data_IF_923243268872
#
_entry.id   IF_923243268872
#
_cell.length_a   1.000
_cell.length_b   1.000
_cell.length_c   1.000
_cell.angle_alpha   90.00
_cell.angle_beta   90.00
_cell.angle_gamma   90.00
#
_symmetry.space_group_name_H-M   'P 1'
#
loop_
_entity.id
_entity.type
_entity.pdbx_description
1 polymer ?
#
# COMPACT_ATOMS: atom_id res chain seq x y z
N UNK A 1 5.37 -38.22 -11.27
CA UNK A 1 5.40 -37.91 -9.83
C UNK A 1 5.94 -36.53 -10.24
N UNK A 2 5.57 -34.99 -10.74
CA UNK A 2 5.92 -33.84 -11.05
C UNK A 2 6.13 -33.39 -9.36
N UNK A 3 7.35 -33.31 -8.58
CA UNK A 3 7.71 -32.31 -8.11
C UNK A 3 7.23 -30.80 -8.39
N UNK A 4 6.00 -30.54 -7.63
CA UNK A 4 5.55 -29.40 -7.38
C UNK A 4 6.67 -28.45 -6.59
N UNK A 5 7.24 -27.25 -7.75
CA UNK A 5 7.95 -26.78 -7.63
C UNK A 5 7.26 -25.53 -7.01
N UNK A 6 6.88 -25.34 -5.55
CA UNK A 6 6.36 -24.25 -5.06
C UNK A 6 7.75 -23.59 -4.64
N UNK A 7 7.67 -22.29 -5.15
CA UNK A 7 9.36 -21.84 -5.14
C UNK A 7 9.68 -21.36 -3.40
N UNK A 8 10.17 -21.47 -3.02
CA UNK A 8 10.64 -21.23 -1.75
C UNK A 8 11.03 -20.27 -1.00
N UNK A 9 9.51 -19.77 0.20
CA UNK A 9 9.74 -18.33 0.88
C UNK A 9 10.61 -18.40 1.75
N UNK A 10 11.20 -17.50 1.71
CA UNK A 10 12.89 -17.51 2.33
C UNK A 10 13.10 -15.54 3.04
N UNK A 11 13.03 -15.48 4.03
CA UNK A 11 13.82 -14.16 4.79
C UNK A 11 15.33 -14.19 4.61
N UNK A 12 15.66 -13.43 3.83
CA UNK A 12 16.95 -12.96 3.79
C UNK A 12 17.63 -12.03 5.11
N UNK A 13 18.41 -12.27 6.05
CA UNK A 13 18.26 -10.88 7.36
C UNK A 13 19.99 -10.40 6.87
N UNK A 14 20.44 -9.05 7.01
CA UNK A 14 20.95 -8.11 6.39
C UNK A 14 22.17 -9.06 8.06
N UNK A 15 23.35 -9.33 7.87
CA UNK A 15 24.51 -10.28 8.82
C UNK A 15 23.98 -11.19 9.55
N UNK A 16 23.06 -11.82 8.99
CA UNK A 16 22.67 -13.27 9.14
C UNK A 16 23.50 -14.46 8.21
N UNK A 17 24.12 -15.15 8.30
CA UNK A 17 25.03 -16.63 7.44
C UNK A 17 23.89 -17.19 6.97
N UNK A 18 22.68 -17.42 7.02
CA UNK A 18 21.73 -18.30 6.93
C UNK A 18 20.61 -17.85 6.78
N UNK A 19 20.29 -17.91 5.02
CA UNK A 19 18.57 -17.50 5.01
C UNK A 19 17.62 -18.53 5.80
N UNK A 20 16.32 -17.47 6.47
CA UNK A 20 15.53 -18.19 7.43
C UNK A 20 14.43 -18.67 6.45
N UNK A 21 13.96 -20.08 6.67
CA UNK A 21 12.73 -20.50 5.96
C UNK A 21 11.25 -20.41 6.40
N UNK A 22 10.87 -19.44 6.03
CA UNK A 22 9.39 -19.19 6.28
C UNK A 22 8.66 -20.26 6.44
N UNK A 23 7.64 -20.19 7.43
CA UNK A 23 6.35 -21.16 7.58
C UNK A 23 4.83 -20.39 6.70
N UNK A 24 4.78 -19.48 7.54
CA UNK A 24 3.81 -18.16 6.93
C UNK A 24 4.16 -16.90 7.02
N UNK A 25 3.13 -16.43 5.97
CA UNK A 25 3.42 -14.82 6.40
C UNK A 25 1.96 -14.14 5.87
N UNK A 26 1.75 -12.74 6.08
CA UNK A 26 0.72 -11.87 5.56
C UNK A 26 0.99 -10.78 6.03
N UNK A 27 1.17 -10.34 4.33
CA UNK A 27 1.66 -8.17 4.17
C UNK A 27 0.08 -7.62 3.76
N UNK A 28 0.50 -6.51 3.88
CA UNK A 28 -0.55 -5.31 3.42
C UNK A 28 0.28 -4.38 3.14
N UNK A 29 0.38 -3.98 1.39
CA UNK A 29 1.16 -3.05 0.89
C UNK A 29 0.34 -2.18 0.15
N UNK A 30 -0.12 -0.69 0.44
CA UNK A 30 -0.76 -0.20 -0.02
C UNK A 30 -0.47 1.43 -0.35
N UNK A 31 -1.11 2.22 -1.52
CA UNK A 31 -0.17 3.37 -2.02
C UNK A 31 -0.82 4.68 -0.50
N UNK A 32 -0.06 5.20 -0.22
CA UNK A 32 0.23 5.98 0.90
C UNK A 32 0.21 5.89 2.32
N UNK A 33 0.40 4.10 1.98
CA UNK A 33 0.38 3.80 3.76
C UNK A 33 2.04 3.10 3.95
N UNK A 34 2.49 3.17 4.59
CA UNK A 34 3.59 1.89 5.39
C UNK A 34 3.32 0.27 5.48
N UNK A 35 3.55 -0.19 4.57
CA UNK A 35 3.72 -1.51 4.25
C UNK A 35 4.12 -2.24 5.52
N UNK A 36 3.33 -3.35 5.82
CA UNK A 36 3.34 -4.40 6.99
C UNK A 36 3.54 -6.03 6.68
N UNK A 37 4.33 -6.46 7.31
CA UNK A 37 4.46 -7.86 6.75
C UNK A 37 4.52 -8.63 8.46
N UNK A 38 3.75 -9.85 8.89
CA UNK A 38 3.94 -10.25 10.13
C UNK A 38 4.44 -11.88 9.24
N UNK A 39 5.70 -11.73 9.73
CA UNK A 39 6.12 -13.09 9.59
C UNK A 39 6.77 -13.98 10.62
N UNK A 40 6.26 -15.31 9.69
CA UNK A 40 6.12 -16.90 10.96
C UNK A 40 7.40 -17.60 10.60
N UNK A 41 8.37 -17.73 10.77
CA UNK A 41 9.78 -18.63 10.23
C UNK A 41 10.11 -19.98 11.64
N UNK A 42 10.86 -20.60 11.19
CA UNK A 42 11.45 -21.61 11.64
C UNK A 42 13.17 -21.01 11.50
N UNK A 43 13.63 -21.65 12.89
CA UNK A 43 14.99 -21.16 13.05
C UNK A 43 15.63 -22.06 14.12
N UNK A 44 16.91 -22.48 13.96
CA UNK A 44 17.97 -22.83 14.74
C UNK A 44 17.22 -22.42 16.31
N UNK A 45 17.22 -23.08 17.20
CA UNK A 45 16.83 -23.08 19.10
C UNK A 45 18.06 -22.02 19.47
N UNK A 46 19.07 -21.91 18.95
CA UNK A 46 20.06 -20.98 19.46
C UNK A 46 20.17 -19.54 18.64
N UNK A 47 19.38 -19.30 17.95
CA UNK A 47 19.11 -17.76 17.27
C UNK A 47 18.96 -16.89 18.45
N UNK A 48 19.57 -16.25 18.44
CA UNK A 48 19.61 -14.69 18.98
C UNK A 48 18.41 -13.96 18.48
N UNK A 49 17.43 -14.07 18.96
CA UNK A 49 16.47 -13.10 18.32
C UNK A 49 16.71 -11.77 18.84
N UNK A 50 17.29 -11.46 19.56
CA UNK A 50 17.01 -9.59 20.41
C UNK A 50 18.36 -9.14 19.18
N UNK A 51 19.25 -9.50 18.46
CA UNK A 51 19.97 -9.54 17.26
C UNK A 51 19.45 -9.26 16.27
N UNK A 52 17.89 -10.07 16.00
CA UNK A 52 17.19 -9.72 14.89
C UNK A 52 16.84 -7.95 14.79
N UNK A 53 16.28 -7.60 16.18
CA UNK A 53 15.56 -6.28 15.97
C UNK A 53 16.55 -5.06 15.09
N UNK A 54 15.71 -4.22 14.29
CA UNK A 54 16.53 -2.95 13.76
C UNK A 54 17.40 -3.48 12.55
N UNK A 55 17.69 -4.76 12.45
CA UNK A 55 18.15 -5.50 11.28
C UNK A 55 17.06 -5.46 9.78
N UNK A 56 17.88 -5.04 8.59
CA UNK A 56 17.04 -4.85 7.24
C UNK A 56 16.74 -6.39 6.57
N UNK A 57 15.88 -6.80 6.46
CA UNK A 57 15.59 -7.70 5.77
C UNK A 57 14.73 -7.82 4.28
N UNK A 58 15.10 -8.84 3.88
CA UNK A 58 14.32 -9.55 2.00
C UNK A 58 13.85 -10.69 1.90
N UNK A 59 12.17 -10.46 2.48
CA UNK A 59 11.03 -11.13 2.35
C UNK A 59 10.79 -11.79 1.21
N UNK A 60 11.23 -12.94 0.64
CA UNK A 60 11.36 -13.37 -0.95
C UNK A 60 10.15 -14.33 -0.68
N UNK A 61 9.33 -14.19 -1.71
CA UNK A 61 8.30 -15.21 -2.36
C UNK A 61 7.64 -14.84 -3.55
N UNK A 62 8.50 -15.38 -4.49
CA UNK A 62 8.74 -16.08 -5.75
C UNK A 62 10.10 -16.00 -6.58
N UNK A 63 9.71 -15.59 -7.73
CA UNK A 63 11.27 -15.47 -8.48
C UNK A 63 12.06 -14.69 -8.10
N UNK A 64 13.21 -14.68 -9.09
CA UNK A 64 14.58 -14.30 -8.08
C UNK A 64 14.35 -13.36 -7.72
N UNK A 65 13.53 -12.12 -7.96
CA UNK A 65 13.86 -10.62 -7.18
C UNK A 65 12.41 -9.94 -6.85
N UNK A 66 11.20 -10.87 -6.78
CA UNK A 66 9.56 -11.22 -6.41
C UNK A 66 10.12 -11.13 -4.64
N UNK A 67 10.10 -9.86 -3.78
CA UNK A 67 10.27 -9.87 -2.93
C UNK A 67 10.07 -8.44 -1.97
N UNK A 68 9.87 -8.38 -0.39
CA UNK A 68 9.64 -7.39 -0.15
C UNK A 68 10.92 -6.59 0.98
N UNK A 69 11.49 -5.83 1.15
CA UNK A 69 12.58 -5.21 1.60
C UNK A 69 12.07 -4.23 3.04
N UNK A 70 12.64 -4.53 3.66
CA UNK A 70 12.40 -3.82 5.03
C UNK A 70 13.08 -4.05 6.17
N UNK A 71 12.52 -3.39 7.88
CA UNK A 71 13.68 -3.32 8.71
C UNK A 71 12.43 -4.32 9.78
N UNK A 72 13.41 -5.29 10.16
CA UNK A 72 12.50 -5.83 11.74
C UNK A 72 12.31 -4.82 12.68
N UNK A 73 11.15 -4.79 13.38
CA UNK A 73 10.80 -4.38 13.94
C UNK A 73 10.21 -4.63 15.10
N UNK A 74 9.97 -5.92 15.13
CA UNK A 74 9.38 -6.90 16.14
C UNK A 74 10.27 -8.31 16.03
N UNK A 75 10.59 -8.78 16.79
CA UNK A 75 10.93 -10.26 16.97
C UNK A 75 10.82 -10.98 18.10
N UNK A 76 10.25 -12.01 18.20
CA UNK A 76 9.63 -13.16 19.29
C UNK A 76 10.06 -14.53 18.99
N UNK A 77 10.59 -15.08 20.10
CA UNK A 77 10.12 -16.78 19.87
C UNK A 77 9.07 -17.11 20.47
N UNK A 78 8.23 -17.66 19.92
CA UNK A 78 7.02 -18.24 20.24
C UNK A 78 7.11 -19.55 20.96
N UNK A 79 7.93 -20.50 20.51
CA UNK A 79 7.91 -22.07 20.55
C UNK A 79 9.58 -22.05 20.41
N UNK A 80 10.02 -22.93 21.56
CA UNK A 80 11.39 -23.77 21.85
C UNK A 80 11.10 -25.07 21.72
N UNK A 81 12.03 -25.11 20.83
CA UNK A 81 11.31 -27.00 20.52
C UNK A 81 13.20 -27.32 20.10
N UNK A 82 13.11 -28.90 19.79
CA UNK A 82 14.43 -29.49 20.03
C UNK A 82 15.28 -29.58 18.71
N UNK A 83 15.09 -29.11 18.28
CA UNK A 83 15.54 -29.33 16.77
C UNK A 83 14.97 -27.69 16.24
N UNK A 84 14.18 -26.98 16.36
CA UNK A 84 13.57 -26.08 15.55
C UNK A 84 12.88 -25.42 16.15
N UNK A 85 12.71 -24.19 16.06
CA UNK A 85 12.16 -23.24 17.33
C UNK A 85 11.14 -22.00 16.46
N UNK A 86 9.89 -22.10 17.12
CA UNK A 86 9.03 -21.05 16.07
C UNK A 86 9.61 -19.96 16.35
N UNK A 87 9.72 -18.72 15.31
CA UNK A 87 10.02 -17.20 15.66
C UNK A 87 8.72 -16.25 14.92
N UNK A 88 8.14 -15.32 15.22
CA UNK A 88 7.47 -14.15 15.26
C UNK A 88 8.16 -12.91 14.84
N UNK A 89 8.11 -12.31 13.24
CA UNK A 89 9.28 -11.22 13.05
C UNK A 89 8.27 -10.05 12.13
N UNK A 90 8.09 -9.20 12.01
CA UNK A 90 7.49 -7.95 11.84
C UNK A 90 8.66 -7.20 11.01
N UNK A 91 8.32 -7.18 9.80
CA UNK A 91 8.95 -6.34 8.67
C UNK A 91 7.97 -4.87 8.17
N UNK A 92 8.74 -4.31 8.15
CA UNK A 92 8.26 -2.80 7.66
C UNK A 92 8.91 -1.53 7.28
N UNK A 93 8.72 -0.75 6.24
CA UNK A 93 9.77 -0.03 5.99
C UNK A 93 10.34 1.12 6.98
N UNK A 94 11.59 1.62 7.05
CA UNK A 94 11.89 2.97 7.17
C UNK A 94 11.25 4.20 7.59
N UNK A 95 9.67 4.36 6.76
CA UNK A 95 9.21 5.05 7.23
C UNK A 95 8.49 5.38 8.37
N UNK A 96 7.95 3.76 8.68
CA UNK A 96 7.28 3.39 9.69
C UNK A 96 8.05 3.78 11.11
N UNK A 97 9.31 4.36 10.94
CA UNK A 97 9.65 5.34 12.67
C UNK A 97 9.06 6.40 12.86
N UNK A 98 8.37 7.31 11.57
CA UNK A 98 8.02 8.53 11.27
C UNK A 98 6.17 8.42 12.16
N UNK A 99 5.86 6.68 12.79
CA UNK A 99 4.96 6.71 13.55
C UNK A 99 5.01 6.71 15.01
N UNK A 100 6.10 7.05 15.57
CA UNK A 100 6.40 6.34 17.07
C UNK A 100 5.96 7.67 17.92
N UNK A 101 6.03 8.58 17.75
CA UNK A 101 5.62 9.58 18.65
C UNK A 101 5.27 10.63 18.17
N UNK A 102 3.71 11.06 19.24
CA UNK A 102 3.01 12.61 18.45
C UNK A 102 4.18 13.72 19.11
N UNK A 103 3.97 14.31 18.23
CA UNK A 103 4.65 15.72 17.71
C UNK A 103 4.00 16.62 18.10
N UNK A 104 4.54 18.64 18.72
CA UNK A 104 3.70 19.61 18.57
C UNK A 104 4.59 20.58 18.07
N UNK A 105 4.89 20.91 17.00
CA UNK A 105 5.82 21.86 15.99
C UNK A 105 5.24 22.74 14.70
N UNK A 106 5.33 23.81 14.69
CA UNK A 106 5.64 24.92 13.77
C UNK A 106 6.61 24.96 12.54
N UNK A 107 6.27 24.94 11.29
CA UNK A 107 6.78 24.90 9.99
C UNK A 107 6.12 26.57 9.41
N UNK A 108 7.10 27.14 9.02
CA UNK A 108 6.90 28.56 8.52
C UNK A 108 7.62 28.07 7.37
N UNK A 109 6.92 29.20 6.64
CA UNK A 109 7.07 29.66 4.92
C UNK A 109 7.97 28.21 4.11
N UNK A 110 7.25 27.57 4.44
CA UNK A 110 7.68 25.68 4.02
C UNK A 110 6.56 25.85 2.52
N UNK A 111 7.16 25.00 1.50
CA UNK A 111 6.35 24.25 0.63
C UNK A 111 6.16 22.79 1.37
N UNK A 112 5.14 22.07 0.87
CA UNK A 112 4.57 21.16 1.56
C UNK A 112 6.05 19.44 0.86
N UNK A 113 6.34 19.81 -0.41
CA UNK A 113 7.34 18.69 -0.80
C UNK A 113 8.73 18.60 0.08
N UNK A 114 8.68 20.00 0.49
CA UNK A 114 9.95 20.76 1.23
C UNK A 114 10.11 20.00 2.58
N UNK A 115 9.09 19.96 3.17
CA UNK A 115 8.31 19.52 4.43
C UNK A 115 8.45 18.08 4.75
N UNK A 116 7.74 17.38 3.67
CA UNK A 116 7.97 16.13 3.08
C UNK A 116 9.52 15.32 3.55
N UNK A 117 9.95 16.33 2.89
CA UNK A 117 11.54 15.96 2.74
C UNK A 117 12.43 15.85 4.04
N UNK A 118 12.12 16.80 4.87
CA UNK A 118 12.54 17.56 5.98
C UNK A 118 11.97 16.42 7.36
N UNK A 119 10.71 16.22 7.28
CA UNK A 119 10.44 14.94 7.98
C UNK A 119 10.76 13.87 7.95
N UNK A 120 11.52 13.00 6.70
CA UNK A 120 12.01 11.69 6.40
C UNK A 120 13.43 11.93 6.44
N UNK A 121 14.34 13.22 6.24
CA UNK A 121 15.61 13.89 6.81
C UNK A 121 15.96 13.35 8.35
N UNK A 122 14.96 13.79 9.10
CA UNK A 122 14.96 13.90 10.50
C UNK A 122 14.98 12.79 11.23
N UNK A 123 14.38 11.24 10.60
CA UNK A 123 14.43 10.14 10.94
C UNK A 123 15.53 9.01 10.39
N UNK A 124 16.18 9.74 9.62
CA UNK A 124 17.70 9.14 9.23
C UNK A 124 16.63 8.38 7.63
N UNK A 125 15.82 8.98 6.78
CA UNK A 125 15.83 8.37 5.81
C UNK A 125 16.48 9.14 4.37
N UNK A 126 17.69 9.17 4.11
CA UNK A 126 18.17 10.01 3.36
C UNK A 126 17.99 9.92 1.65
N UNK A 127 18.95 11.01 1.57
CA UNK A 127 18.55 11.37 -0.31
C UNK A 127 18.05 10.54 -1.30
N UNK A 128 19.10 8.71 -0.81
CA UNK A 128 19.01 7.84 -1.66
C UNK A 128 17.58 6.80 -1.46
N UNK A 129 17.08 7.14 -0.23
CA UNK A 129 16.01 6.42 0.29
C UNK A 129 14.78 6.51 -0.31
N UNK A 130 14.41 7.87 -0.77
CA UNK A 130 13.35 8.94 -1.52
C UNK A 130 13.78 9.45 -2.65
N UNK A 131 12.49 10.03 -3.57
CA UNK A 131 12.36 10.89 -4.35
C UNK A 131 10.93 11.12 -4.73
N UNK A 132 11.57 12.30 -5.16
CA UNK A 132 9.93 12.79 -6.01
C UNK A 132 10.39 13.25 -7.39
N UNK A 133 9.18 12.09 -8.06
CA UNK A 133 9.38 12.60 -9.62
C UNK A 133 7.60 12.82 -10.08
N UNK A 134 7.95 13.36 -11.26
CA UNK A 134 6.21 13.97 -12.13
C UNK A 134 5.89 15.04 -11.27
N UNK A 135 6.28 15.73 -11.03
CA UNK A 135 5.52 16.67 -9.94
C UNK A 135 4.94 17.88 -10.64
N UNK A 136 4.08 17.78 -10.94
CA UNK A 136 3.38 18.39 -12.09
C UNK A 136 2.50 19.50 -11.65
N UNK A 137 2.37 19.90 -10.03
CA UNK A 137 1.26 20.89 -9.53
C UNK A 137 2.00 21.72 -9.10
N UNK A 138 1.33 22.54 -8.48
CA UNK A 138 1.84 23.93 -7.62
C UNK A 138 1.83 23.86 -6.65
N UNK A 139 2.68 24.13 -5.53
CA UNK A 139 3.28 23.60 -4.16
C UNK A 139 3.65 24.99 -3.50
N UNK A 140 3.40 25.87 -3.59
CA UNK A 140 3.87 26.85 -2.98
C UNK A 140 4.27 27.11 -1.33
N UNK A 141 5.13 27.67 -0.96
CA UNK A 141 5.38 28.00 0.51
C UNK A 141 4.33 28.03 0.98
N UNK A 142 3.86 27.69 2.15
CA UNK A 142 2.94 28.14 3.43
C UNK A 142 3.38 28.94 4.29
N UNK A 143 2.72 29.85 4.71
CA UNK A 143 3.17 30.79 5.84
C UNK A 143 2.87 30.17 7.32
N UNK A 144 2.03 28.60 7.32
CA UNK A 144 2.22 28.31 8.34
C UNK A 144 1.84 26.67 8.42
N UNK A 145 2.45 25.89 8.89
CA UNK A 145 1.69 24.38 9.04
C UNK A 145 2.52 24.07 10.24
N UNK A 146 1.03 23.25 11.17
CA UNK A 146 1.17 23.51 12.14
C UNK A 146 0.59 21.98 12.48
N UNK A 147 1.63 21.16 13.17
CA UNK A 147 2.04 19.93 13.51
C UNK A 147 1.25 19.64 14.91
N UNK A 148 -0.47 19.34 15.52
CA UNK A 148 -0.69 19.56 16.88
C UNK A 148 -1.03 17.44 17.25
N UNK A 149 -0.23 17.38 18.24
CA UNK A 149 -0.28 15.95 18.99
C UNK A 149 -1.08 14.60 17.77
N UNK A 150 0.21 14.97 16.30
CA UNK A 150 -0.23 14.09 15.32
C UNK A 150 1.53 13.41 15.33
N UNK A 151 1.56 12.13 14.99
CA UNK A 151 3.04 11.73 14.77
C UNK A 151 3.50 12.47 12.89
N UNK A 152 5.08 12.10 12.69
CA UNK A 152 5.53 12.54 11.49
C UNK A 152 5.08 12.34 10.35
N UNK A 153 4.51 10.91 10.63
CA UNK A 153 4.02 9.71 9.57
C UNK A 153 2.40 10.08 9.23
N UNK A 154 1.88 11.11 10.37
CA UNK A 154 0.68 11.58 10.05
C UNK A 154 0.62 12.79 9.25
N UNK A 155 1.32 13.51 9.85
CA UNK A 155 1.54 14.92 8.71
C UNK A 155 2.17 14.91 7.64
N UNK A 156 3.04 13.30 7.27
CA UNK A 156 3.30 13.49 5.98
C UNK A 156 2.10 12.48 5.21
N UNK A 157 1.39 11.92 5.79
CA UNK A 157 0.08 11.49 5.18
C UNK A 157 -1.06 12.51 4.78
N UNK A 158 -0.87 13.38 5.89
CA UNK A 158 -1.77 14.76 6.01
C UNK A 158 -1.67 15.32 4.50
N UNK A 159 -0.24 15.70 4.17
CA UNK A 159 0.39 17.10 3.55
C UNK A 159 -0.32 16.37 2.19
N UNK A 160 0.25 14.94 1.66
CA UNK A 160 0.08 13.76 0.16
C UNK A 160 -1.20 13.91 0.23
N UNK A 161 -2.33 14.03 1.28
CA UNK A 161 -4.00 14.12 1.23
C UNK A 161 -4.50 15.61 0.54
N UNK A 162 -4.14 16.11 1.10
CA UNK A 162 -4.22 17.74 1.11
C UNK A 162 -3.33 17.76 0.18
N UNK A 163 -2.80 17.86 -0.77
CA UNK A 163 -1.65 18.12 -2.18
C UNK A 163 -2.16 16.87 -3.16
N UNK A 164 -2.72 16.15 -3.01
CA UNK A 164 -3.10 14.82 -3.83
C UNK A 164 -1.40 14.14 -4.69
N UNK A 165 -0.55 14.41 -3.90
CA UNK A 165 0.57 13.52 -3.52
C UNK A 165 0.27 11.84 -3.46
N UNK A 166 0.49 11.34 -4.29
CA UNK A 166 0.73 9.93 -3.81
C UNK A 166 2.15 9.08 -3.29
N UNK A 167 2.30 8.42 -2.70
CA UNK A 167 3.75 7.05 -2.93
C UNK A 167 3.38 5.42 -2.80
N UNK A 168 4.41 5.49 -3.23
CA UNK A 168 4.74 4.00 -3.01
C UNK A 168 6.48 3.78 -2.88
N UNK A 169 6.47 2.49 -2.79
CA UNK A 169 7.61 2.15 -2.26
C UNK A 169 8.26 0.60 -3.23
N UNK A 170 9.66 1.01 -3.83
CA UNK A 170 10.49 0.45 -5.04
C UNK A 170 10.69 -0.71 -4.22
N UNK A 171 10.90 -1.88 -4.14
CA UNK A 171 12.13 -2.86 -3.47
C UNK A 171 13.20 -3.37 -4.43
N UNK A 172 14.07 -3.52 -3.49
CA UNK A 172 14.95 -3.89 -3.88
C UNK A 172 15.81 -5.40 -2.90
N UNK A 173 16.24 -5.89 -3.08
CA UNK A 173 17.25 -7.08 -2.41
C UNK A 173 18.17 -6.08 -1.27
N UNK A 174 18.98 -4.87 -1.90
CA UNK A 174 19.12 -4.05 -0.76
C UNK A 174 19.10 -3.00 -0.40
N UNK A 175 17.53 -2.78 -0.02
CA UNK A 175 16.90 -1.67 0.17
C UNK A 175 15.18 -1.13 -0.41
N UNK A 176 14.79 -0.47 0.26
CA UNK A 176 13.37 0.02 -0.72
C UNK A 176 13.36 1.48 -0.61
N UNK A 177 13.16 1.93 -1.64
CA UNK A 177 13.04 3.73 -1.88
C UNK A 177 11.53 4.13 -1.95
N UNK A 178 11.26 5.09 -1.24
CA UNK A 178 9.92 5.65 -0.94
C UNK A 178 9.47 6.39 -2.24
N UNK A 179 8.40 6.78 -3.14
CA UNK A 179 8.53 7.43 -4.55
C UNK A 179 7.60 7.95 -4.10
N UNK A 180 7.42 9.87 -4.45
CA UNK A 180 6.55 10.71 -4.51
C UNK A 180 6.24 11.30 -5.77
N UNK A 181 4.93 11.13 -6.34
CA UNK A 181 4.42 11.82 -7.18
C UNK A 181 3.27 12.43 -7.40
N UNK A 182 3.18 13.53 -8.06
CA UNK A 182 1.34 13.40 -8.42
C UNK A 182 0.78 13.41 -9.78
N UNK A 183 1.63 12.91 -10.71
CA UNK A 183 1.27 12.33 -11.55
C UNK A 183 1.20 11.06 -11.97
N UNK A 184 -0.50 10.31 -12.40
CA UNK A 184 -0.44 8.96 -12.75
C UNK A 184 0.28 7.91 -13.91
N UNK A 185 0.90 8.83 -14.54
CA UNK A 185 1.83 7.91 -15.63
C UNK A 185 2.91 8.09 -14.92
N UNK A 186 3.50 8.30 -13.93
CA UNK A 186 4.64 7.67 -12.77
C UNK A 186 4.46 6.72 -12.72
N UNK A 187 3.27 5.85 -12.41
CA UNK A 187 2.89 4.14 -12.18
C UNK A 187 4.07 3.33 -12.83
N UNK A 188 4.66 2.56 -12.74
CA UNK A 188 5.14 1.39 -13.80
C UNK A 188 4.17 0.49 -13.98
N UNK A 189 4.16 0.02 -15.25
CA UNK A 189 3.68 -1.19 -15.80
C UNK A 189 4.26 -2.49 -15.97
N UNK A 190 3.14 -3.48 -14.97
CA UNK A 190 3.65 -4.82 -15.91
C UNK A 190 3.69 -5.41 -17.18
N UNK A 191 5.19 -5.70 -17.27
CA UNK A 191 5.31 -5.65 -18.77
C UNK A 191 4.48 -7.23 -19.14
N UNK A 192 3.62 -7.80 -18.56
CA UNK A 192 3.29 -9.17 -18.88
C UNK A 192 2.03 -8.61 -18.32
N UNK A 193 0.71 -9.00 -19.10
CA UNK A 193 -0.77 -9.04 -19.23
C UNK A 193 -1.03 -10.72 -18.21
N UNK A 194 -2.15 -9.94 -16.91
CA UNK A 194 -3.29 -11.06 -16.52
C UNK A 194 -3.69 -11.36 -16.97
N UNK A 195 -3.99 -12.50 -17.41
CA UNK A 195 -5.00 -13.64 -17.86
C UNK A 195 -5.95 -14.13 -16.76
N UNK A 196 -6.77 -13.80 -16.96
CA UNK A 196 -7.88 -14.25 -16.27
C UNK A 196 -8.48 -16.03 -16.76
N UNK A 197 -8.35 -16.98 -15.61
CA UNK A 197 -8.32 -18.58 -15.21
C UNK A 197 -9.59 -18.68 -14.38
N UNK A 198 -10.74 -19.46 -14.55
CA UNK A 198 -11.48 -19.77 -13.77
C UNK A 198 -11.07 -21.19 -13.08
N UNK A 199 -11.15 -21.01 -11.72
CA UNK A 199 -10.63 -22.20 -11.11
C UNK A 199 -11.14 -23.70 -11.35
N UNK A 200 -12.13 -23.52 -11.72
CA UNK A 200 -12.68 -25.15 -12.22
C UNK A 200 -11.20 -25.88 -12.88
N UNK A 201 -10.88 -25.04 -13.80
CA UNK A 201 -9.33 -25.77 -14.62
C UNK A 201 -8.49 -26.12 -13.95
N UNK A 202 -8.68 -27.42 -12.92
CA UNK A 202 -7.69 -27.51 -12.07
C UNK A 202 -6.36 -28.24 -12.75
N UNK A 203 -5.32 -26.85 -12.79
CA UNK A 203 -3.71 -27.34 -12.92
C UNK A 203 -2.91 -26.24 -12.63
N UNK A 204 -2.04 -26.67 -11.90
CA UNK A 204 -0.94 -25.65 -11.01
C UNK A 204 -0.51 -24.32 -11.81
N UNK A 205 -1.32 -23.45 -12.11
CA UNK A 205 -0.83 -22.64 -13.40
C UNK A 205 -0.35 -21.55 -12.07
N UNK A 206 1.03 -21.53 -12.18
CA UNK A 206 1.46 -20.19 -11.72
C UNK A 206 1.48 -19.08 -12.54
N UNK A 207 0.53 -17.56 -11.57
CA UNK A 207 0.90 -16.40 -11.93
C UNK A 207 -0.61 -16.53 -12.94
N UNK A 208 -1.56 -16.43 -12.07
CA UNK A 208 -3.11 -16.31 -13.02
C UNK A 208 -3.80 -15.32 -11.79
N UNK A 209 -5.19 -14.59 -12.31
CA UNK A 209 -5.93 -13.99 -12.25
C UNK A 209 -7.25 -14.84 -11.45
N UNK A 210 -7.35 -15.01 -10.47
CA UNK A 210 -8.25 -16.32 -10.05
C UNK A 210 -9.76 -15.59 -10.16
N UNK A 211 -9.89 -14.33 -10.01
CA UNK A 211 -10.84 -13.94 -9.29
C UNK A 211 -10.95 -11.96 -9.03
N UNK A 212 -12.00 -11.46 -10.30
CA UNK A 212 -12.14 -9.69 -10.08
C UNK A 212 -13.32 -9.15 -10.38
N UNK A 213 -14.22 -8.58 -9.74
CA UNK A 213 -15.47 -8.05 -8.95
C UNK A 213 -15.16 -6.75 -9.15
N UNK A 214 -16.05 -6.16 -9.84
CA UNK A 214 -16.45 -4.35 -9.41
C UNK A 214 -16.86 -4.19 -8.08
N UNK A 215 -16.57 -3.30 -7.42
CA UNK A 215 -17.36 -2.86 -6.23
C UNK A 215 -17.53 -1.71 -5.89
N UNK A 216 -18.89 -1.49 -6.24
CA UNK A 216 -19.74 -0.14 -6.34
C UNK A 216 -20.13 0.52 -4.70
N UNK A 217 -19.42 1.45 -4.15
CA UNK A 217 -19.71 1.74 -3.08
C UNK A 217 -20.52 3.14 -3.20
N UNK A 218 -21.42 3.19 -2.12
CA UNK A 218 -22.15 4.91 -2.16
C UNK A 218 -21.26 5.48 -1.58
N UNK A 219 -21.47 6.92 -1.64
CA UNK A 219 -20.74 8.20 -1.31
C UNK A 219 -21.34 7.90 0.47
N UNK A 220 -20.40 7.88 1.23
CA UNK A 220 -20.97 8.56 2.67
C UNK A 220 -21.47 9.57 2.96
N UNK A 221 -22.38 9.70 2.81
CA UNK A 221 -23.42 11.60 2.67
C UNK A 221 -22.99 12.03 4.25
N UNK A 222 -22.52 11.59 5.11
CA UNK A 222 -21.73 11.85 6.31
C UNK A 222 -20.48 13.40 5.76
N UNK A 223 -19.95 13.28 5.07
CA UNK A 223 -18.92 14.16 5.15
C UNK A 223 -19.35 15.29 3.88
N UNK A 224 -20.57 15.61 3.81
CA UNK A 224 -20.97 16.80 3.50
C UNK A 224 -21.31 17.65 4.09
N UNK A 225 -21.69 17.71 5.29
CA UNK A 225 -22.47 18.23 6.11
C UNK A 225 -21.71 19.24 6.61
N UNK A 226 -20.44 18.94 7.08
CA UNK A 226 -19.52 19.57 7.86
C UNK A 226 -18.81 20.64 7.39
N UNK A 227 -18.89 20.77 5.70
CA UNK A 227 -18.26 21.86 5.19
C UNK A 227 -19.11 22.75 4.76
N UNK A 228 -20.33 22.83 4.74
CA UNK A 228 -21.43 23.47 4.61
C UNK A 228 -21.55 24.82 5.69
N UNK A 229 -21.78 24.45 6.81
CA UNK A 229 -21.23 25.45 7.84
C UNK A 229 -20.21 26.26 7.82
N UNK A 230 -19.29 26.04 7.51
CA UNK A 230 -17.89 27.02 7.36
C UNK A 230 -17.75 28.00 6.05
N UNK A 231 -18.93 27.98 4.92
CA UNK A 231 -18.69 28.35 3.99
C UNK A 231 -20.02 29.64 3.91
N UNK A 232 -20.16 30.12 5.03
CA UNK A 232 -20.98 31.33 5.45
C UNK A 232 -19.99 32.43 4.77
N UNK A 233 -19.33 32.72 3.78
CA UNK A 233 -19.37 34.10 2.96
C UNK A 233 -19.72 33.77 1.25
N UNK A 234 -20.98 34.62 1.31
CA UNK A 234 -21.87 34.71 0.35
C UNK A 234 -20.88 35.30 -0.89
N UNK A 235 -20.40 34.75 -1.92
CA UNK A 235 -19.55 34.77 -3.21
C UNK A 235 -21.22 34.74 -4.02
N UNK A 236 -21.62 35.72 -4.44
CA UNK A 236 -22.56 35.98 -5.52
C UNK A 236 -22.10 35.38 -6.55
N UNK A 237 -22.59 34.11 -7.59
CA UNK A 237 -21.99 33.96 -8.96
C UNK A 237 -24.11 33.93 -9.43
N UNK A 238 -24.29 34.05 -10.27
CA UNK A 238 -25.39 34.52 -11.19
C UNK A 238 -25.18 33.44 -11.93
N UNK A 239 -26.24 33.05 -12.15
CA UNK A 239 -26.34 31.68 -13.71
C UNK A 239 -26.33 30.57 -13.06
N UNK A 240 -26.73 29.52 -12.46
CA UNK A 240 -27.57 28.61 -14.01
C UNK A 240 -28.49 27.70 -13.77
N UNK A 241 -29.51 27.92 -14.49
CA UNK A 241 -30.78 27.61 -14.71
C UNK A 241 -30.87 26.21 -15.61
N UNK A 242 -30.38 24.78 -14.46
CA UNK A 242 -30.77 23.60 -15.54
C UNK A 242 -30.50 22.41 -14.45
N UNK A 243 -30.94 22.48 -13.66
CA UNK A 243 -30.82 21.01 -12.21
C UNK A 243 -31.71 20.13 -12.81
N UNK A 244 -31.47 19.06 -13.93
CA UNK A 244 -31.83 18.16 -14.04
C UNK A 244 -31.62 17.30 -14.76
N UNK A 245 -29.99 16.40 -14.81
CA UNK A 245 -29.36 16.04 -15.32
C UNK A 245 -28.93 15.02 -14.51
N UNK A 246 -28.86 13.58 -14.78
CA UNK A 246 -28.64 12.63 -13.77
C UNK A 246 -27.29 12.65 -13.92
N UNK A 247 -25.83 12.31 -12.79
CA UNK A 247 -24.45 12.12 -13.00
C UNK A 247 -24.12 11.27 -13.61
N UNK A 248 -23.70 11.16 -14.77
CA UNK A 248 -23.47 11.02 -15.93
C UNK A 248 -21.87 11.29 -15.80
N UNK A 249 -20.98 10.48 -16.02
CA UNK A 249 -19.61 10.93 -16.59
C UNK A 249 -19.18 12.16 -17.04
N UNK A 250 -19.29 12.92 -17.48
CA UNK A 250 -18.83 14.24 -17.82
C UNK A 250 -17.61 14.17 -17.87
N UNK A 251 -16.82 14.43 -19.04
CA UNK A 251 -15.78 14.90 -18.89
C UNK A 251 -15.36 16.32 -18.26
N UNK A 252 -14.98 17.01 -17.46
CA UNK A 252 -14.42 18.13 -16.79
C UNK A 252 -14.16 19.27 -18.03
N UNK A 253 -15.21 19.93 -18.44
CA UNK A 253 -14.83 20.66 -19.30
C UNK A 253 -14.25 22.03 -17.98
N UNK A 254 -12.85 22.54 -18.37
CA UNK A 254 -12.67 23.48 -17.57
C UNK A 254 -12.86 24.80 -18.26
N UNK A 255 -13.68 25.96 -17.71
CA UNK A 255 -14.35 26.62 -18.44
C UNK A 255 -13.39 27.70 -19.45
N UNK A 256 -13.33 28.25 -20.19
CA UNK A 256 -12.66 28.62 -21.60
C UNK A 256 -12.33 29.85 -21.38
N UNK A 257 -11.05 29.92 -20.35
CA UNK A 257 -10.59 30.76 -19.57
C UNK A 257 -9.60 31.82 -20.84
N UNK A 258 -10.02 32.41 -21.89
CA UNK A 258 -8.86 32.83 -23.09
C UNK A 258 -8.11 33.98 -22.01
N UNK A 259 -6.97 33.72 -21.50
CA UNK A 259 -6.02 34.79 -20.86
C UNK A 259 -5.22 34.04 -20.18
N UNK A 260 -4.25 34.77 -19.49
CA UNK A 260 -3.11 34.18 -18.98
C UNK A 260 -3.64 34.42 -17.20
N UNK A 261 -3.54 32.93 -16.79
CA UNK A 261 -4.23 32.70 -15.69
C UNK A 261 -3.64 33.28 -14.79
N UNK A 262 -4.00 33.93 -13.62
CA UNK A 262 -2.79 34.06 -12.27
C UNK A 262 -2.67 33.20 -11.45
N UNK A 263 -1.54 32.37 -10.36
CA UNK A 263 -1.19 32.15 -9.54
C UNK A 263 -2.25 31.61 -8.93
N UNK A 264 -3.18 32.30 -8.01
CA UNK A 264 -4.41 32.58 -6.88
C UNK A 264 -5.67 31.25 -7.90
N UNK A 265 -5.64 31.83 -9.16
CA UNK A 265 -7.00 31.25 -9.69
C UNK A 265 -5.99 29.88 -10.13
N UNK A 266 -4.91 29.43 -10.73
CA UNK A 266 -4.24 28.21 -11.04
C UNK A 266 -4.60 27.54 -10.15
N UNK A 267 -4.10 27.78 -8.60
CA UNK A 267 -3.88 27.12 -7.25
C UNK A 267 -5.35 26.68 -6.91
N UNK A 268 -6.72 27.51 -7.20
CA UNK A 268 -7.47 27.05 -6.88
C UNK A 268 -8.24 26.03 -7.77
N UNK A 269 -7.95 26.19 -9.23
CA UNK A 269 -8.38 25.02 -10.16
C UNK A 269 -8.02 23.64 -10.02
N UNK A 270 -6.64 23.85 -9.19
CA UNK A 270 -5.32 22.62 -9.27
C UNK A 270 -6.25 21.63 -8.09
N UNK A 271 -6.73 22.62 -6.87
CA UNK A 271 -7.68 22.15 -5.71
C UNK A 271 -9.05 21.61 -6.05
N UNK A 272 -9.46 22.19 -6.90
CA UNK A 272 -10.77 22.11 -7.71
C UNK A 272 -10.67 20.43 -8.22
N UNK A 273 -9.71 20.68 -8.95
CA UNK A 273 -9.75 19.61 -10.09
C UNK A 273 -9.07 18.12 -9.21
N UNK A 274 -8.39 18.00 -8.23
CA UNK A 274 -7.75 16.87 -7.23
C UNK A 274 -8.66 16.65 -6.03
N UNK A 275 -9.98 17.55 -6.10
CA UNK A 275 -11.10 16.99 -5.17
C UNK A 275 -11.58 16.61 -6.15
N UNK A 276 -12.25 16.37 -7.27
CA UNK A 276 -13.64 15.47 -8.04
C UNK A 276 -12.41 14.57 -8.35
N UNK A 277 -11.02 14.48 -8.64
CA UNK A 277 -10.18 13.09 -8.92
C UNK A 277 -10.30 12.31 -7.63
N UNK A 278 -10.37 12.68 -6.54
CA UNK A 278 -10.21 11.92 -5.44
C UNK A 278 -11.34 11.30 -5.22
N UNK A 279 -12.82 11.89 -5.34
CA UNK A 279 -14.26 11.09 -5.58
C UNK A 279 -14.62 10.39 -6.14
N UNK A 280 -13.40 10.63 -7.72
CA UNK A 280 -13.95 9.35 -8.62
C UNK A 280 -13.22 8.05 -8.17
N UNK A 281 -12.01 8.37 -7.35
CA UNK A 281 -10.67 7.19 -6.48
C UNK A 281 -11.89 6.52 -5.90
N UNK A 282 -12.86 7.13 -5.03
CA UNK A 282 -13.49 6.45 -3.96
C UNK A 282 -15.03 5.66 -4.24
N UNK A 283 -15.62 6.13 -5.59
CA UNK A 283 -16.34 5.76 -6.02
C UNK A 283 -16.23 4.61 -7.34
N UNK A 284 -15.21 3.91 -7.46
CA UNK A 284 -14.66 2.75 -8.49
C UNK A 284 -14.13 2.44 -7.62
N UNK A 285 -13.86 1.05 -7.16
CA UNK A 285 -12.99 0.16 -6.73
C UNK A 285 -13.26 -1.22 -7.67
N UNK A 286 -11.60 -2.01 -8.29
CA UNK A 286 -12.03 -3.52 -8.45
C UNK A 286 -11.46 -4.03 -7.27
N UNK A 287 -12.14 -5.20 -6.90
CA UNK A 287 -11.25 -5.91 -6.00
C UNK A 287 -10.62 -7.55 -6.99
N UNK A 288 -9.82 -8.11 -6.31
CA UNK A 288 -9.47 -9.39 -7.61
C UNK A 288 -8.52 -10.29 -6.23
N UNK A 289 -8.47 -11.71 -6.81
CA UNK A 289 -7.21 -12.26 -6.06
C UNK A 289 -6.82 -13.39 -7.33
N UNK A 290 -5.09 -13.47 -6.71
CA UNK A 290 -3.98 -13.76 -7.32
C UNK A 290 -3.34 -14.37 -7.00
N UNK A 291 -2.34 -15.44 -7.96
CA UNK A 291 -1.48 -16.39 -6.83
C UNK A 291 -0.43 -16.08 -7.48
N UNK A 292 0.07 -14.52 -8.40
CA UNK A 292 1.06 -13.98 -8.98
C UNK A 292 1.89 -13.52 -8.27
N UNK A 293 3.20 -14.05 -7.89
CA UNK A 293 4.52 -13.93 -6.94
C UNK A 293 4.90 -12.38 -7.74
N UNK A 294 4.77 -11.12 -7.00
CA UNK A 294 4.98 -9.68 -7.18
C UNK A 294 4.72 -9.13 -7.61
N UNK A 295 2.96 -8.64 -7.15
CA UNK A 295 2.35 -7.71 -7.57
C UNK A 295 2.55 -6.99 -6.67
N UNK A 296 2.88 -5.39 -6.56
CA UNK A 296 2.66 -4.21 -5.51
C UNK A 296 1.34 -3.12 -5.96
N UNK A 297 1.59 -2.71 -4.79
CA UNK A 297 0.46 -1.27 -4.74
C UNK A 297 0.88 0.06 -5.80
N UNK A 298 1.11 0.86 -6.25
CA UNK A 298 1.39 1.79 -7.37
C UNK A 298 1.41 0.99 -8.77
N UNK A 299 1.54 -0.30 -9.32
CA UNK A 299 1.70 -1.20 -10.06
C UNK A 299 0.28 -0.81 -11.29
N UNK A 300 0.83 -1.14 -12.81
CA UNK A 300 -0.68 -0.94 -13.43
C UNK A 300 -0.57 -2.31 -14.28
N UNK A 301 -1.11 -2.69 -14.19
CA UNK A 301 -1.95 -4.41 -14.27
C UNK A 301 -2.85 -3.97 -15.84
N UNK A 302 -2.17 -4.76 -16.93
CA UNK A 302 -3.44 -5.00 -18.00
C UNK A 302 -3.97 -6.68 -17.66
N UNK A 303 -5.00 -6.49 -17.83
CA UNK A 303 -5.97 -7.76 -17.34
C UNK A 303 -6.65 -8.25 -18.97
N UNK A 304 -6.52 -9.05 -19.36
CA UNK A 304 -7.15 -10.23 -20.50
C UNK A 304 -7.88 -11.34 -19.97
N UNK A 305 -8.98 -11.75 -21.60
CA UNK A 305 -9.38 -13.45 -21.17
C UNK A 305 -10.72 -13.19 -19.96
N UNK A 306 -11.10 -12.23 -19.43
CA UNK A 306 -11.78 -11.61 -18.09
C UNK A 306 -13.86 -12.24 -18.59
N UNK A 307 -14.26 -12.77 -18.46
CA UNK A 307 -15.73 -12.91 -19.07
C UNK A 307 -16.42 -12.02 -19.08
N UNK A 308 -16.38 -11.16 -18.06
CA UNK A 308 -16.60 -9.78 -18.05
C UNK A 308 -15.74 -8.43 -18.86
N UNK A 309 -16.37 -8.22 -20.28
CA UNK A 309 -15.60 -7.36 -21.43
C UNK A 309 -15.11 -6.43 -20.28
N UNK A 310 -15.75 -5.48 -19.32
CA UNK A 310 -15.65 -3.96 -19.16
C UNK A 310 -14.73 -4.00 -18.04
N UNK A 311 -13.63 -5.75 -17.68
CA UNK A 311 -12.80 -6.03 -16.60
C UNK A 311 -11.51 -6.14 -17.63
N UNK A 312 -11.48 -6.42 -19.23
CA UNK A 312 -10.62 -6.48 -19.61
C UNK A 312 -9.91 -5.14 -19.92
N UNK A 313 -9.15 -4.52 -18.77
CA UNK A 313 -8.69 -3.19 -19.16
C UNK A 313 -7.54 -2.81 -18.24
N UNK A 314 -6.55 -1.55 -18.43
CA UNK A 314 -5.87 -1.18 -17.26
C UNK A 314 -6.43 -0.86 -15.91
N UNK A 315 -5.42 -1.47 -15.04
CA UNK A 315 -5.82 -1.24 -13.18
C UNK A 315 -4.86 -0.87 -12.90
N UNK A 316 -4.46 0.07 -11.73
CA UNK A 316 -3.60 0.76 -10.80
C UNK A 316 -3.64 -0.03 -9.94
N UNK A 317 -3.08 -0.92 -9.09
CA UNK A 317 -3.35 -1.50 -7.86
C UNK A 317 -2.97 -0.70 -6.74
N UNK A 318 -4.06 -0.41 -6.36
CA UNK A 318 -4.14 0.88 -4.62
C UNK A 318 -3.64 0.01 -3.54
N UNK A 319 -3.98 -1.22 -3.24
CA UNK A 319 -3.84 -1.85 -1.92
C UNK A 319 -3.68 -3.74 -2.97
N UNK A 320 -2.17 -4.07 -1.94
CA UNK A 320 -2.39 -5.92 -2.26
C UNK A 320 -2.04 -6.12 -0.79
N UNK A 321 -2.81 -7.57 -0.46
CA UNK A 321 -2.81 -8.45 0.66
C UNK A 321 -2.09 -9.38 0.17
N UNK A 322 -1.04 -9.55 0.97
CA UNK A 322 -0.46 -10.92 0.92
C UNK A 322 -0.54 -11.93 1.40
N UNK A 323 -0.56 -13.09 1.55
CA UNK A 323 -0.49 -14.30 2.21
C UNK A 323 -0.11 -15.67 1.78
N UNK A 324 1.61 -16.46 2.36
CA UNK A 324 2.01 -17.01 1.89
C UNK A 324 2.07 -18.59 2.93
N UNK A 325 2.48 -19.50 2.49
CA UNK A 325 2.30 -20.92 3.28
C UNK A 325 3.17 -21.50 2.75
N UNK A 326 3.98 -22.26 3.52
CA UNK A 326 5.08 -23.42 3.26
C UNK A 326 5.44 -24.61 4.81
N UNK A 327 4.26 -25.22 4.21
CA UNK A 327 4.30 -26.25 5.05
C UNK A 327 5.64 -27.73 5.61
N UNK A 328 6.22 -27.52 4.17
CA UNK A 328 6.43 -28.11 3.65
C UNK A 328 8.58 -28.47 4.45
N UNK A 329 8.34 -26.95 5.15
CA UNK A 329 9.83 -26.41 6.20
C UNK A 329 9.52 -27.17 7.46
N UNK A 330 8.52 -27.59 7.89
CA UNK A 330 8.44 -29.02 9.24
C UNK A 330 8.62 -29.83 8.56
N UNK A 331 9.19 -30.72 7.58
CA UNK A 331 9.64 -32.07 6.94
C UNK A 331 11.19 -32.02 7.85
N UNK A 332 10.73 -32.61 9.00
CA UNK A 332 11.70 -33.08 9.60
C UNK A 332 12.33 -32.54 11.20
N UNK A 333 11.32 -31.61 11.44
CA UNK A 333 10.88 -31.35 13.07
C UNK A 333 10.45 -32.30 13.24
N UNK A 334 10.59 -32.45 15.09
CA UNK A 334 10.42 -33.59 16.12
C UNK A 334 8.94 -33.26 16.02
N UNK A 335 7.59 -34.91 15.79
CA UNK A 335 6.57 -34.52 15.65
C UNK A 335 5.97 -33.63 16.29
N UNK A 336 6.32 -33.51 18.39
CA UNK A 336 5.31 -32.91 18.84
C UNK A 336 5.35 -31.45 18.92
N UNK A 337 7.05 -30.66 18.38
CA UNK A 337 7.43 -29.52 18.20
C UNK A 337 6.45 -29.39 16.10
N UNK A 338 6.31 -29.87 15.74
CA UNK A 338 5.25 -29.86 14.91
C UNK A 338 3.97 -29.64 14.64
N UNK A 339 3.32 -30.57 15.97
CA UNK A 339 2.08 -30.02 16.29
C UNK A 339 1.97 -29.05 17.09
N UNK A 340 2.64 -28.78 17.70
CA UNK A 340 2.60 -27.08 18.75
C UNK A 340 2.94 -26.16 17.58
N UNK A 341 3.28 -26.11 16.58
CA UNK A 341 3.86 -25.36 15.81
C UNK A 341 2.54 -24.97 15.05
N UNK A 342 1.80 -25.91 14.24
CA UNK A 342 0.16 -26.12 13.21
C UNK A 342 -0.56 -25.70 14.48
N UNK A 343 -0.40 -25.78 15.55
CA UNK A 343 -2.05 -25.42 16.73
C UNK A 343 -1.82 -23.97 16.92
N UNK A 344 -0.63 -23.15 17.14
CA UNK A 344 -0.06 -21.66 17.39
C UNK A 344 -0.75 -20.87 15.90
N UNK A 345 -0.23 -21.66 14.68
CA UNK A 345 -0.82 -21.12 13.97
C UNK A 345 -1.52 -20.82 13.23
N UNK A 346 -2.61 -22.31 13.52
CA UNK A 346 -3.96 -21.96 13.70
C UNK A 346 -4.91 -21.64 14.58
N UNK A 347 -4.08 -21.09 15.24
CA UNK A 347 -4.70 -20.19 16.56
C UNK A 347 -4.64 -18.77 15.75
N UNK A 348 -3.92 -18.49 15.74
CA UNK A 348 -3.56 -17.24 15.01
C UNK A 348 -4.20 -16.33 13.93
N UNK A 349 -4.37 -17.79 12.44
CA UNK A 349 -5.09 -17.90 11.54
C UNK A 349 -7.18 -17.35 12.25
N UNK A 350 -7.66 -17.91 13.36
CA UNK A 350 -8.62 -17.94 13.58
C UNK A 350 -8.57 -16.04 14.50
N UNK A 351 -7.89 -15.83 14.96
CA UNK A 351 -7.47 -14.41 15.58
C UNK A 351 -8.01 -13.62 14.41
N UNK A 352 -6.96 -13.78 13.08
CA UNK A 352 -6.66 -12.87 12.35
C UNK A 352 -7.60 -12.86 10.73
N UNK A 353 -8.85 -11.86 10.55
CA UNK A 353 -9.39 -12.00 9.70
C UNK A 353 -8.94 -12.17 7.81
N UNK A 354 -7.72 -10.77 8.03
CA UNK A 354 -7.08 -11.07 6.94
C UNK A 354 -6.26 -12.52 6.38
N UNK A 355 -5.64 -13.36 7.84
CA UNK A 355 -5.17 -14.60 7.64
C UNK A 355 -5.78 -15.48 7.30
N UNK A 356 -7.06 -15.67 7.54
CA UNK A 356 -8.27 -16.60 7.22
C UNK A 356 -8.85 -17.06 5.44
N UNK A 357 -8.43 -15.73 4.72
CA UNK A 357 -8.94 -15.45 3.57
C UNK A 357 -8.14 -16.25 2.02
N UNK A 358 -7.26 -16.65 2.85
CA UNK A 358 -6.22 -17.29 1.72
C UNK A 358 -5.76 -19.16 2.21
N UNK A 359 -6.66 -20.03 1.53
CA UNK A 359 -7.06 -21.02 1.69
C UNK A 359 -5.86 -21.88 0.99
N UNK A 360 -4.55 -22.42 1.48
CA UNK A 360 -3.80 -23.08 0.82
C UNK A 360 -2.16 -23.05 1.62
N UNK A 361 -1.34 -24.06 1.12
CA UNK A 361 0.12 -24.33 0.84
C UNK A 361 0.33 -22.85 -0.52
N UNK A 362 1.29 -22.57 -0.23
CA UNK A 362 1.59 -21.48 -1.61
C UNK A 362 1.93 -20.26 -1.67
N UNK A 363 1.76 -19.25 -2.27
CA UNK A 363 1.58 -17.80 -2.31
C UNK A 363 0.36 -18.05 -3.15
N UNK A 364 -0.60 -16.42 -2.47
CA UNK A 364 -1.80 -15.84 -2.59
C UNK A 364 -1.91 -14.24 -2.53
N UNK A 365 -2.63 -13.86 -3.23
CA UNK A 365 -2.63 -12.48 -3.14
C UNK A 365 -4.66 -12.24 -3.38
N UNK A 366 -4.71 -11.39 -2.65
CA UNK A 366 -5.72 -10.37 -2.95
C UNK A 366 -5.18 -8.79 -3.05
N UNK A 367 -6.41 -7.96 -4.31
CA UNK A 367 -5.64 -6.34 -4.24
C UNK A 367 -7.30 -6.23 -4.40
N UNK A 368 -6.69 -4.38 -4.56
CA UNK A 368 -7.82 -3.57 -4.90
C UNK A 368 -7.41 -2.80 -5.62
N UNK A 369 -8.35 -2.26 -7.26
CA UNK A 369 -7.57 -1.46 -8.29
C UNK A 369 -8.65 -0.40 -8.30
N UNK A 370 -7.75 0.55 -8.87
CA UNK A 370 -9.08 1.40 -9.84
C UNK A 370 -8.64 1.62 -11.26
N UNK A 371 -9.69 1.97 -12.33
CA UNK A 371 -9.17 2.60 -13.88
C UNK A 371 -8.05 3.34 -13.70
N UNK A 372 -7.24 2.43 -14.33
CA UNK A 372 -5.32 3.30 -14.75
C UNK A 372 -5.73 4.57 -15.35
N UNK A 373 -6.53 5.01 -16.30
CA UNK A 373 -7.17 6.49 -16.56
C UNK A 373 -7.79 7.04 -16.43
N UNK A 374 -8.14 6.87 -14.15
CA UNK A 374 -8.24 7.64 -13.26
C UNK A 374 -6.79 7.96 -12.61
N UNK A 375 -6.52 9.67 -12.66
CA UNK A 375 -5.83 10.27 -12.03
C UNK A 375 -6.21 9.66 -10.64
N UNK A 376 -5.32 8.70 -9.83
CA UNK A 376 -5.25 8.67 -8.55
C UNK A 376 -5.08 9.85 -7.37
N UNK A 377 -5.86 10.09 -6.54
CA UNK A 377 -5.52 10.87 -5.43
C UNK A 377 -5.81 10.09 -4.06
N UNK A 378 -4.89 10.53 -3.06
CA UNK A 378 -5.16 10.11 -2.04
C UNK A 378 -6.55 9.85 -1.21
N UNK A 379 -7.31 8.67 -0.95
CA UNK A 379 -8.85 9.39 0.10
C UNK A 379 -8.44 10.01 1.28
N UNK A 380 -8.92 11.35 2.11
CA UNK A 380 -8.59 12.07 3.27
C UNK A 380 -9.02 11.06 4.39
N UNK A 381 -7.94 10.27 4.78
CA UNK A 381 -7.63 9.64 6.05
C UNK A 381 -7.05 10.04 7.46
N UNK A 382 -6.26 10.72 7.44
CA UNK A 382 -5.50 11.63 7.85
C UNK A 382 -6.12 13.08 8.61
N UNK A 383 -7.38 13.86 8.78
CA UNK A 383 -7.87 14.59 9.47
C UNK A 383 -6.97 15.70 10.14
N UNK A 384 -7.03 17.30 10.65
CA UNK A 384 -6.37 17.88 10.96
C UNK A 384 -7.07 17.54 12.48
N UNK A 385 -6.13 17.29 13.38
CA UNK A 385 -6.27 17.22 14.83
C UNK A 385 -7.08 18.43 15.01
N UNK A 386 -8.42 18.27 15.86
CA UNK A 386 -8.60 19.44 16.48
C UNK A 386 -8.47 19.56 18.20
N UNK A 387 -8.23 21.25 18.21
CA UNK A 387 -7.97 21.34 19.71
C UNK A 387 -9.48 20.81 20.26
N UNK A 388 -9.66 20.30 21.00
CA UNK A 388 -10.28 19.92 21.85
C UNK A 388 -10.55 20.85 23.50
#
# INVERSE_FOLDING_TARGET
MRKDLQMPIILAITDCQTDLHVISFTGRDALNEAYRFDIWLIGDPLLDVRSLLHREAFLRFGERRSGVHGQICHAARIHSGVRVSLYHLILMPSLGKLAAHRRRRIYQDIAPPKLIAQLLEIHGIGANAYRFEHMNGLYPARPLHIQYDESDLHLLQRLCEEEGIHFRFEHRQSGHRLVFSDDSASFPAQPVPFRFKRQEQSGTSTGTLLHMAEVLTLPSASRQLVRDLKQTQPRSSKHDENARTPAANHAFQPPDVRGAINREEALSRQRGMRELERLRCERREVSGHSNRPGLRSGEVIQVLDHPEPLLNDQWLLTEVLHAGRQLQVLRGAAAKDALVILRILADEQRSSPAAAQLSGNGYGNRFKAIPWAMPFRPSVRHPRPAAT
#
